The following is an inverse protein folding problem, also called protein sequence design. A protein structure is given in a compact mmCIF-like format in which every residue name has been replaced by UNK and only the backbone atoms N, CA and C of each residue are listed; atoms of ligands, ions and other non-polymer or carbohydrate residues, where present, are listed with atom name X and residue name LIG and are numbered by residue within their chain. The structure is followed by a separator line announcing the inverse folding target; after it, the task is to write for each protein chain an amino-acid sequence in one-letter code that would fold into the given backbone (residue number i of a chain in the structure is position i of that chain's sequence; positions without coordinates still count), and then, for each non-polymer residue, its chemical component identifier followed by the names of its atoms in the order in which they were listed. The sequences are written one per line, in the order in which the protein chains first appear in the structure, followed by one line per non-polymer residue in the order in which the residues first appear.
data_IF_366299440734
#
_entry.id   IF_366299440734
#
_cell.length_a   1.000
_cell.length_b   1.000
_cell.length_c   1.000
_cell.angle_alpha   90.00
_cell.angle_beta   90.00
_cell.angle_gamma   90.00
#
_symmetry.space_group_name_H-M   'P 1'
#
loop_
_entity.id
_entity.type
_entity.pdbx_description
1 polymer ?
#
# COMPACT_ATOMS: atom_id res chain seq x y z
N UNK A 1 7.51 -3.12 19.73
CA UNK A 1 7.75 -2.20 18.92
C UNK A 1 8.80 -1.76 18.19
N UNK A 2 8.28 -1.68 16.73
CA UNK A 2 9.23 -1.40 15.86
C UNK A 2 9.50 -0.26 15.42
N UNK A 3 10.83 0.15 14.95
CA UNK A 3 10.67 1.75 14.41
C UNK A 3 11.26 1.52 13.09
N UNK A 4 10.80 2.31 12.20
CA UNK A 4 11.01 2.19 10.38
C UNK A 4 10.06 3.23 10.32
N UNK A 5 10.25 3.21 8.86
CA UNK A 5 9.12 3.81 7.90
C UNK A 5 8.45 2.62 6.93
N UNK A 6 7.33 3.13 7.31
CA UNK A 6 6.28 2.27 6.31
C UNK A 6 5.13 3.27 5.52
N UNK A 7 4.79 2.34 4.15
CA UNK A 7 4.27 2.98 3.69
C UNK A 7 2.69 2.70 3.52
N UNK A 8 2.16 3.37 2.96
CA UNK A 8 0.73 3.24 2.80
C UNK A 8 -0.09 3.48 1.25
N UNK A 9 -0.52 2.61 0.84
CA UNK A 9 -0.62 2.53 -0.52
C UNK A 9 -2.09 2.12 -0.45
N UNK A 10 -3.02 3.15 -1.50
CA UNK A 10 -4.31 3.44 -1.95
C UNK A 10 -4.45 3.17 -3.12
N UNK A 11 -4.85 1.72 -3.84
CA UNK A 11 -4.88 1.11 -5.22
C UNK A 11 -6.18 1.74 -5.78
N UNK A 12 -6.04 2.69 -6.68
CA UNK A 12 -7.06 3.17 -7.29
C UNK A 12 -7.44 2.77 -8.89
N UNK A 13 -7.70 3.02 -9.37
CA UNK A 13 -8.23 2.04 -10.86
C UNK A 13 -7.07 2.79 -11.95
N UNK A 14 -6.96 3.93 -11.65
CA UNK A 14 -6.28 4.32 -12.63
C UNK A 14 -4.23 4.63 -12.05
N UNK A 15 -4.27 4.88 -10.63
CA UNK A 15 -3.41 5.25 -10.32
C UNK A 15 -3.36 5.00 -9.06
N UNK A 16 -1.82 4.24 -8.60
CA UNK A 16 -1.57 4.29 -6.75
C UNK A 16 -1.03 5.05 -6.39
N UNK A 17 -1.53 5.99 -4.87
CA UNK A 17 -0.82 6.64 -4.44
C UNK A 17 -0.43 6.02 -3.46
N UNK A 18 1.03 6.95 -3.17
CA UNK A 18 1.83 6.21 -2.03
C UNK A 18 2.43 7.20 -1.24
N UNK A 19 2.28 6.58 0.45
CA UNK A 19 2.27 7.85 1.70
C UNK A 19 4.03 7.18 2.33
N UNK A 20 4.10 8.12 2.85
CA UNK A 20 5.64 7.35 3.47
C UNK A 20 5.05 8.15 5.08
N UNK A 21 5.45 6.99 6.17
CA UNK A 21 4.60 7.25 7.41
C UNK A 21 6.23 7.29 8.25
N UNK A 22 5.68 8.29 9.54
CA UNK A 22 7.21 8.25 9.95
C UNK A 22 7.12 7.29 10.93
N UNK A 23 8.57 6.81 11.34
CA UNK A 23 8.77 5.55 12.27
C UNK A 23 7.83 6.17 13.44
N UNK A 24 7.11 7.08 14.06
CA UNK A 24 6.37 6.86 15.23
C UNK A 24 4.32 6.49 14.55
N UNK A 25 4.54 6.66 13.14
CA UNK A 25 3.44 6.38 12.29
C UNK A 25 2.16 7.01 12.69
N UNK A 26 2.18 9.00 13.23
CA UNK A 26 1.44 9.38 13.64
C UNK A 26 1.60 10.44 11.98
N UNK A 27 2.91 10.43 11.02
CA UNK A 27 2.05 11.59 10.13
C UNK A 27 2.72 11.23 9.02
N UNK A 28 2.03 11.10 8.09
CA UNK A 28 1.95 10.42 6.72
C UNK A 28 1.65 11.76 5.60
N UNK A 29 3.33 11.50 4.77
CA UNK A 29 3.60 12.20 3.97
C UNK A 29 3.32 11.92 2.53
N UNK A 30 2.62 12.19 1.67
CA UNK A 30 2.57 11.95 -0.04
C UNK A 30 4.00 11.32 -0.32
N UNK A 31 4.47 10.53 -0.92
CA UNK A 31 5.66 10.82 -1.46
C UNK A 31 6.09 9.76 -3.33
N UNK A 32 4.62 9.49 -3.62
CA UNK A 32 4.72 9.27 -5.19
C UNK A 32 3.41 8.83 -5.26
N UNK A 33 3.05 8.66 -6.51
CA UNK A 33 1.83 8.43 -7.57
C UNK A 33 2.66 7.48 -8.54
N UNK A 34 1.80 6.28 -8.71
CA UNK A 34 2.33 5.22 -9.83
C UNK A 34 1.00 5.08 -10.63
N UNK A 35 1.48 5.36 -11.66
CA UNK A 35 0.28 4.97 -12.82
C UNK A 35 -0.06 3.29 -12.80
N UNK A 36 -1.26 3.25 -12.93
CA UNK A 36 -1.58 1.20 -12.72
C UNK A 36 -1.05 0.82 -14.34
N UNK A 37 -0.38 -0.03 -14.32
CA UNK A 37 -0.46 -1.38 -15.75
C UNK A 37 0.74 -1.69 -15.16
N UNK A 38 1.43 -2.73 -16.60
CA UNK A 38 2.29 -3.16 -16.50
C UNK A 38 3.45 -2.55 -15.83
N UNK A 39 4.16 -2.99 -14.65
CA UNK A 39 5.35 -2.53 -13.93
C UNK A 39 5.03 -1.60 -13.04
N UNK A 40 3.73 -1.46 -12.15
CA UNK A 40 3.20 -0.89 -11.16
C UNK A 40 4.18 -1.56 -10.09
N UNK A 41 4.01 -2.78 -9.86
CA UNK A 41 4.33 -3.41 -8.84
C UNK A 41 5.83 -3.21 -8.67
N UNK A 42 6.87 -3.57 -9.64
CA UNK A 42 8.02 -3.13 -9.51
C UNK A 42 8.41 -1.57 -9.01
N UNK A 43 7.82 -0.88 -9.48
CA UNK A 43 7.88 0.55 -9.22
C UNK A 43 7.46 0.74 -7.71
N UNK A 44 7.03 -0.24 -7.30
CA UNK A 44 5.96 0.41 -5.81
C UNK A 44 7.49 -0.47 -4.91
N UNK A 45 7.98 -2.06 -5.36
CA UNK A 45 9.12 -2.59 -5.07
C UNK A 45 10.00 -1.87 -4.29
N UNK A 46 10.71 -0.94 -6.15
CA UNK A 46 11.78 -0.08 -5.82
C UNK A 46 11.61 0.64 -4.47
N UNK A 47 10.43 1.74 -4.74
CA UNK A 47 10.39 3.03 -3.87
C UNK A 47 10.38 2.18 -2.54
N UNK A 48 10.18 0.67 -2.13
CA UNK A 48 10.19 0.37 -0.75
C UNK A 48 11.52 0.08 -0.34
N UNK A 49 12.03 -0.32 -1.57
CA UNK A 49 13.47 -0.71 -1.51
C UNK A 49 14.30 0.66 -0.92
N UNK A 50 13.98 1.79 -1.82
CA UNK A 50 14.67 3.28 -1.39
C UNK A 50 14.35 3.82 0.07
N UNK A 51 13.43 3.79 -0.03
CA UNK A 51 12.54 4.02 1.68
C UNK A 51 13.19 3.38 3.15
N UNK A 52 14.02 1.76 2.42
CA UNK A 52 14.42 0.72 3.65
C UNK A 52 12.43 0.43 4.40
N UNK A 53 11.47 0.32 3.84
CA UNK A 53 10.22 0.14 4.09
C UNK A 53 10.33 -0.93 5.24
N UNK A 54 9.71 -0.95 5.92
CA UNK A 54 9.59 -2.00 7.57
C UNK A 54 7.99 -2.87 7.03
N UNK A 55 7.51 -2.30 6.55
CA UNK A 55 6.18 -2.67 6.39
C UNK A 55 5.03 -2.06 5.29
N UNK A 56 4.18 -2.64 4.36
CA UNK A 56 3.44 -1.75 3.75
C UNK A 56 2.18 -2.18 3.84
N UNK A 57 1.16 -0.67 4.18
CA UNK A 57 -0.15 -0.88 4.49
C UNK A 57 -0.96 -0.39 3.21
N UNK A 58 -1.71 -1.30 2.91
CA UNK A 58 -2.71 -1.49 1.39
C UNK A 58 -4.10 -1.25 2.56
N UNK A 59 -4.99 -0.02 1.83
CA UNK A 59 -5.86 0.49 2.43
C UNK A 59 -6.79 -0.34 1.90
N UNK A 60 -7.78 -0.71 2.43
CA UNK A 60 -9.06 -1.59 2.33
C UNK A 60 -10.28 -0.53 1.97
N UNK A 61 -10.83 -0.11 0.97
CA UNK A 61 -12.03 0.51 1.33
C UNK A 61 -12.82 -0.32 1.61
N UNK A 62 -14.29 0.35 2.68
CA UNK A 62 -15.38 -0.53 2.68
C UNK A 62 -16.53 0.67 1.81
N UNK A 63 -17.86 -0.31 2.06
CA UNK A 63 -18.66 1.18 1.20
C UNK A 63 -19.19 1.43 2.18
N UNK A 64 -20.61 1.80 2.35
CA UNK A 64 -21.84 2.28 3.65
C UNK A 64 -22.23 1.04 4.40
N UNK A 65 -21.86 0.45 3.24
CA UNK A 65 -23.51 -1.01 3.70
C UNK A 65 -22.18 -1.69 4.65
N UNK A 66 -21.18 -1.77 4.28
CA UNK A 66 -20.23 -2.51 5.21
C UNK A 66 -19.75 -3.85 3.66
N UNK A 67 -20.47 -3.75 2.89
CA UNK A 67 -19.69 -4.76 2.07
C UNK A 67 -18.52 -4.08 0.68
N UNK A 68 -17.79 -5.15 0.78
CA UNK A 68 -16.75 -5.07 0.06
C UNK A 68 -17.31 -5.01 -1.38
N UNK A 69 -16.70 -4.27 -2.40
CA UNK A 69 -17.17 -3.72 -3.85
C UNK A 69 -16.00 -3.98 -4.45
N UNK A 70 -15.85 -3.66 -5.48
CA UNK A 70 -15.02 -3.62 -6.90
C UNK A 70 -13.65 -3.02 -6.79
N UNK A 71 -13.56 -1.89 -5.84
CA UNK A 71 -12.35 -1.30 -4.99
C UNK A 71 -11.68 -2.12 -3.94
N UNK A 72 -12.58 -2.69 -2.97
CA UNK A 72 -12.24 -3.93 -2.07
C UNK A 72 -10.95 -4.84 -2.56
N UNK A 73 -11.78 -5.17 -3.79
CA UNK A 73 -11.38 -6.41 -4.42
C UNK A 73 -10.16 -6.44 -4.98
N UNK A 74 -9.64 -4.83 -5.59
CA UNK A 74 -9.00 -4.83 -6.69
C UNK A 74 -7.89 -4.45 -5.57
N UNK A 75 -7.82 -3.72 -4.08
CA UNK A 75 -7.39 -3.34 -3.13
C UNK A 75 -6.56 -5.10 -2.86
N UNK A 76 -7.32 -5.99 -2.72
CA UNK A 76 -6.90 -7.43 -2.31
C UNK A 76 -6.07 -8.19 -3.30
N UNK A 77 -6.00 -8.18 -4.23
CA UNK A 77 -5.83 -8.64 -5.06
C UNK A 77 -4.22 -8.20 -5.67
N UNK A 78 -4.19 -6.83 -5.46
CA UNK A 78 -2.67 -6.29 -5.44
C UNK A 78 -2.10 -6.13 -4.39
N UNK A 79 -2.26 -6.48 -3.21
CA UNK A 79 -2.03 -6.76 -1.93
C UNK A 79 -1.31 -7.83 -1.98
N UNK A 80 -1.98 -9.24 -2.43
CA UNK A 80 -1.38 -10.27 -2.57
C UNK A 80 -0.60 -10.26 -3.77
N UNK A 81 -0.88 -9.63 -4.50
CA UNK A 81 0.80 -9.69 -5.63
C UNK A 81 2.26 -8.66 -5.34
N UNK A 82 1.60 -8.13 -4.39
CA UNK A 82 2.40 -7.14 -3.58
C UNK A 82 3.39 -8.02 -2.67
N UNK A 83 2.50 -8.51 -1.82
CA UNK A 83 3.36 -8.90 -0.63
C UNK A 83 4.53 -10.50 -1.08
N UNK A 84 4.19 -10.85 -2.27
CA UNK A 84 4.82 -12.03 -2.72
C UNK A 84 5.86 -11.37 -3.33
N UNK A 85 5.61 -10.16 -3.92
CA UNK A 85 7.01 -9.67 -3.95
C UNK A 85 8.14 -9.00 -3.22
N UNK A 86 7.51 -8.16 -2.07
CA UNK A 86 7.89 -7.51 -1.06
C UNK A 86 8.79 -8.75 0.12
N UNK A 87 8.09 -10.09 -0.53
CA UNK A 87 8.61 -11.17 0.92
C UNK A 87 10.23 -10.62 1.12
N UNK A 88 10.60 -10.56 2.55
CA UNK A 88 9.82 -11.03 3.75
C UNK A 88 9.37 -9.56 4.44
N UNK A 89 9.58 -8.64 3.66
CA UNK A 89 8.42 -6.86 4.12
C UNK A 89 7.02 -7.41 4.02
N UNK A 90 6.12 -7.29 5.58
CA UNK A 90 5.02 -7.49 5.40
C UNK A 90 4.28 -6.63 4.95
N UNK A 91 2.64 -7.01 4.11
CA UNK A 91 1.65 -6.39 3.19
C UNK A 91 1.09 -6.42 3.92
N UNK A 92 0.29 -5.30 5.12
CA UNK A 92 -0.92 -5.45 5.46
C UNK A 92 -2.11 -4.66 5.23
N UNK A 93 -3.50 -5.21 4.96
CA UNK A 93 -4.79 -4.35 4.78
C UNK A 93 -5.03 -3.99 6.15
N UNK A 94 -5.68 -2.76 5.39
CA UNK A 94 -6.24 -2.01 6.59
C UNK A 94 -7.76 -1.48 6.15
N UNK A 95 -8.64 -1.45 6.77
CA UNK A 95 -9.70 -1.11 6.71
C UNK A 95 -9.80 0.51 6.59
N UNK A 96 -10.22 0.91 5.22
CA UNK A 96 -10.72 2.51 5.45
C UNK A 96 -11.87 3.02 5.52
N UNK A 97 -12.45 3.44 6.83
CA UNK A 97 -13.76 3.71 6.98
C UNK A 97 -13.93 5.56 7.16
#
# INVERSE_FOLDING_TARGET
LRFGIRLAVDVGSARIGVARCDPDGLIASPLATIPRGPGDLRSLASLAADEDAIEVIVGLPTGLSGREGAAAARARVFAEALAARLAPVPVRLVDER
#
